data_IF_030104049718
#
_entry.id   IF_030104049718
#
_cell.length_a   1.000
_cell.length_b   1.000
_cell.length_c   1.000
_cell.angle_alpha   90.00
_cell.angle_beta   90.00
_cell.angle_gamma   90.00
#
_symmetry.space_group_name_H-M   'P 1'
#
loop_
_entity.id
_entity.type
_entity.pdbx_description
1 polymer ?
#
# COMPACT_ATOMS: atom_id res chain seq x y z
N UNK A 1 6.54 -8.70 22.70
CA UNK A 1 6.05 -7.41 21.78
C UNK A 1 7.67 -7.42 20.72
N UNK A 2 7.66 -7.59 19.05
CA UNK A 2 8.92 -7.47 18.66
C UNK A 2 8.70 -6.17 17.62
N UNK A 3 9.87 -5.50 18.46
CA UNK A 3 9.87 -3.44 17.79
C UNK A 3 10.01 -3.12 16.80
N UNK A 4 10.98 -4.26 16.32
CA UNK A 4 10.91 -4.06 14.40
C UNK A 4 9.12 -4.30 13.79
N UNK A 5 8.86 -5.62 14.10
CA UNK A 5 7.56 -5.85 13.32
C UNK A 5 6.92 -4.18 13.61
N UNK A 6 6.79 -4.43 15.31
CA UNK A 6 5.84 -2.52 15.11
C UNK A 6 6.32 -1.95 14.78
N UNK A 7 7.26 -1.53 13.90
CA UNK A 7 7.74 -0.16 13.47
C UNK A 7 7.06 -0.94 11.50
N UNK A 8 7.65 -1.94 11.40
CA UNK A 8 7.24 -2.24 10.01
C UNK A 8 5.52 -1.90 9.69
N UNK A 9 4.63 -2.22 10.89
CA UNK A 9 3.64 -2.39 10.44
C UNK A 9 3.19 -0.66 10.60
N UNK A 10 3.57 -0.02 11.53
CA UNK A 10 3.05 1.56 11.53
C UNK A 10 3.68 2.09 10.17
N UNK A 11 4.99 1.64 9.84
CA UNK A 11 5.65 1.96 8.46
C UNK A 11 4.48 1.49 7.21
N UNK A 12 4.28 0.40 7.43
CA UNK A 12 2.78 0.11 6.14
C UNK A 12 1.58 0.37 6.47
N UNK A 13 0.94 1.06 7.29
CA UNK A 13 -0.01 1.91 7.56
C UNK A 13 0.26 3.47 6.90
N UNK A 14 1.33 4.02 7.01
CA UNK A 14 1.64 5.18 7.15
C UNK A 14 1.43 5.42 5.45
N UNK A 15 2.41 4.35 4.79
CA UNK A 15 2.31 3.94 3.63
C UNK A 15 0.86 4.33 2.72
N UNK A 16 -0.03 3.09 3.70
CA UNK A 16 -1.87 3.13 3.07
C UNK A 16 -2.35 4.51 2.83
N UNK A 17 -1.98 5.45 3.82
CA UNK A 17 -2.34 6.69 4.14
C UNK A 17 -1.76 7.54 2.97
N UNK A 18 -0.43 7.84 3.03
CA UNK A 18 -0.20 8.10 1.78
C UNK A 18 -0.40 8.11 0.30
N UNK A 19 -0.66 6.88 0.43
CA UNK A 19 -1.43 5.97 -0.53
C UNK A 19 -2.42 6.97 -1.49
N UNK A 20 -3.71 6.40 -0.27
CA UNK A 20 -4.97 6.60 -0.31
C UNK A 20 -5.07 8.24 -0.43
N UNK A 21 -4.28 9.36 0.43
CA UNK A 21 -4.37 10.73 0.59
C UNK A 21 -3.65 11.66 -0.66
N UNK A 22 -2.66 11.00 -0.77
CA UNK A 22 -1.84 11.87 -1.84
C UNK A 22 -2.69 11.27 -3.57
N UNK A 23 -3.01 10.03 -3.37
CA UNK A 23 -4.04 9.82 -4.61
C UNK A 23 -5.09 10.47 -4.91
N UNK A 24 -6.05 10.70 -3.94
CA UNK A 24 -7.05 11.35 -3.76
C UNK A 24 -7.17 12.86 -4.32
N UNK A 25 -6.05 13.37 -3.61
CA UNK A 25 -5.75 14.64 -3.80
C UNK A 25 -5.33 15.67 -4.68
N UNK A 26 -4.31 14.37 -5.65
CA UNK A 26 -3.38 15.06 -6.47
C UNK A 26 -4.25 14.31 -7.78
N UNK A 27 -5.09 13.35 -7.79
CA UNK A 27 -5.12 12.88 -8.92
C UNK A 27 -7.35 12.63 -8.86
N UNK A 28 -7.83 12.22 -8.35
CA UNK A 28 -9.00 12.04 -8.31
C UNK A 28 -10.27 13.25 -7.76
N UNK A 29 -9.72 14.10 -6.59
CA UNK A 29 -9.98 15.15 -6.84
C UNK A 29 -10.58 16.03 -8.16
N UNK A 30 -9.38 15.88 -8.63
CA UNK A 30 -9.28 16.53 -10.62
C UNK A 30 -10.60 16.10 -11.18
N UNK A 31 -11.17 15.08 -10.68
CA UNK A 31 -11.73 14.12 -11.78
C UNK A 31 -13.10 14.23 -10.99
N UNK A 32 -13.36 14.95 -10.04
CA UNK A 32 -14.93 14.88 -9.45
C UNK A 32 -15.81 15.82 -10.27
N UNK A 33 -17.21 15.90 -10.17
CA UNK A 33 -18.15 16.62 -10.30
C UNK A 33 -18.92 16.61 -9.62
N UNK A 34 -18.47 17.53 -8.37
CA UNK A 34 -19.85 17.37 -7.37
C UNK A 34 -20.86 16.09 -6.61
N UNK A 35 -19.76 15.21 -6.50
CA UNK A 35 -19.77 13.49 -6.10
C UNK A 35 -18.53 12.92 -5.84
N UNK A 36 -18.44 12.53 -4.64
CA UNK A 36 -17.40 11.41 -3.86
C UNK A 36 -16.43 10.54 -5.04
N UNK A 37 -17.50 9.84 -5.77
CA UNK A 37 -16.60 8.96 -6.65
C UNK A 37 -16.43 9.76 -8.26
N UNK A 38 -14.98 9.53 -8.20
CA UNK A 38 -14.80 10.79 -9.90
C UNK A 38 -15.55 10.07 -10.66
N UNK A 39 -15.94 10.51 -11.70
CA UNK A 39 -16.40 10.12 -12.76
C UNK A 39 -16.26 11.00 -13.98
N UNK A 40 -15.10 11.75 -13.84
CA UNK A 40 -14.40 12.81 -14.85
C UNK A 40 -13.22 12.51 -15.50
N UNK A 41 -13.01 11.27 -16.47
CA UNK A 41 -12.05 11.14 -17.05
C UNK A 41 -11.71 11.45 -18.76
N UNK A 42 -12.36 11.78 -19.50
CA UNK A 42 -12.32 11.99 -20.82
C UNK A 42 -11.13 13.32 -21.27
N UNK A 43 -11.15 12.66 -22.20
CA UNK A 43 -11.27 12.31 -23.78
C UNK A 43 -10.84 10.59 -23.56
N UNK A 44 -9.64 10.27 -22.18
CA UNK A 44 -9.11 9.21 -22.55
C UNK A 44 -9.93 7.54 -21.38
N UNK A 45 -10.44 8.24 -20.41
CA UNK A 45 -11.22 6.97 -19.31
C UNK A 45 -12.54 7.07 -19.68
N UNK A 46 -14.11 6.35 -19.62
CA UNK A 46 -14.43 6.27 -19.57
C UNK A 46 -14.80 6.28 -18.62
N UNK A 47 -16.44 6.69 -17.74
CA UNK A 47 -16.65 6.85 -16.29
C UNK A 47 -16.51 5.69 -15.17
N UNK A 48 -16.75 4.60 -16.17
CA UNK A 48 -16.78 3.22 -15.47
C UNK A 48 -14.61 3.00 -15.07
N UNK A 49 -14.24 3.20 -15.91
CA UNK A 49 -12.75 2.81 -15.88
C UNK A 49 -12.23 3.59 -14.64
N UNK A 50 -12.68 5.13 -14.52
CA UNK A 50 -12.49 6.11 -13.77
C UNK A 50 -12.88 5.63 -12.26
N UNK A 51 -14.41 5.11 -12.07
CA UNK A 51 -14.75 4.25 -10.76
C UNK A 51 -13.71 3.21 -10.58
N UNK A 52 -13.67 2.53 -11.42
CA UNK A 52 -12.69 1.09 -11.00
C UNK A 52 -11.18 1.66 -10.31
N UNK A 53 -10.63 2.66 -11.15
CA UNK A 53 -9.70 3.05 -10.99
C UNK A 53 -9.17 3.93 -9.34
N UNK A 54 -10.30 4.60 -9.43
CA UNK A 54 -10.92 4.78 -8.10
C UNK A 54 -10.73 4.13 -6.97
N UNK A 55 -11.81 2.86 -7.28
CA UNK A 55 -11.65 1.87 -6.16
C UNK A 55 -10.59 1.32 -5.93
N UNK A 56 -10.17 0.83 -6.74
CA UNK A 56 -8.76 0.05 -6.72
C UNK A 56 -7.81 0.68 -6.27
N UNK A 57 -7.65 1.98 -6.22
CA UNK A 57 -7.10 2.64 -5.54
C UNK A 57 -6.95 2.45 -3.90
N UNK A 58 -7.71 2.68 -3.30
CA UNK A 58 -8.29 2.68 -2.03
C UNK A 58 -8.85 1.07 -1.60
N UNK A 59 -8.91 -0.14 -2.13
CA UNK A 59 -8.87 -1.30 -1.97
C UNK A 59 -7.49 -1.82 -1.69
N UNK A 60 -6.44 -0.99 -2.45
CA UNK A 60 -5.36 -1.21 -2.04
C UNK A 60 -5.00 -1.41 -1.06
N UNK A 61 -5.23 0.29 -0.78
CA UNK A 61 -4.87 1.00 0.67
C UNK A 61 -5.00 0.13 2.04
N UNK A 62 -6.97 -0.49 2.10
CA UNK A 62 -7.42 -1.52 2.72
C UNK A 62 -6.37 -2.85 2.83
N UNK A 63 -6.09 -3.30 2.16
CA UNK A 63 -5.26 -4.53 1.71
C UNK A 63 -3.83 -4.28 2.37
N UNK A 64 -3.38 -3.23 2.26
CA UNK A 64 -1.91 -2.72 2.84
C UNK A 64 -2.19 -2.74 4.47
N UNK A 65 -3.32 -1.92 4.67
CA UNK A 65 -3.68 -1.90 5.90
C UNK A 65 -3.92 -3.36 6.94
N UNK A 66 -4.60 -4.20 6.06
CA UNK A 66 -4.69 -5.90 6.93
C UNK A 66 -3.10 -6.09 7.01
N UNK A 67 -2.17 -5.90 5.87
CA UNK A 67 -1.12 -6.46 6.15
C UNK A 67 -0.44 -5.77 7.46
N UNK A 68 -0.27 -4.65 7.94
CA UNK A 68 -0.18 -3.83 8.99
C UNK A 68 -1.04 -4.43 10.13
N UNK A 69 -1.78 -4.88 10.31
CA UNK A 69 -2.80 -5.25 11.51
C UNK A 69 -2.14 -6.72 11.86
N UNK A 70 -1.63 -7.69 10.34
CA UNK A 70 -1.19 -9.13 10.61
C UNK A 70 0.25 -8.50 11.69
N UNK A 71 1.04 -7.52 10.94
CA UNK A 71 2.37 -7.51 11.29
C UNK A 71 2.43 -7.08 12.93
N UNK A 72 1.09 -5.97 13.42
CA UNK A 72 1.27 -6.04 14.86
C UNK A 72 0.66 -7.25 15.62
N UNK A 73 -0.19 -8.17 14.79
CA UNK A 73 -0.89 -9.43 15.46
C UNK A 73 0.58 -10.41 15.63
N UNK A 74 1.42 -10.64 14.86
CA UNK A 74 2.45 -11.64 15.30
C UNK A 74 4.05 -10.57 15.70
N UNK A 75 3.50 -9.13 15.73
CA UNK A 75 4.56 -9.42 16.98
C UNK A 75 4.62 -9.23 18.52
N UNK A 76 3.43 -9.74 18.72
CA UNK A 76 3.00 -9.87 19.97
C UNK A 76 2.79 -11.34 20.53
N UNK A 77 2.16 -12.35 19.43
CA UNK A 77 1.53 -13.48 19.80
C UNK A 77 2.95 -14.34 19.00
N UNK A 78 3.32 -15.47 19.99
CA UNK A 78 3.58 -16.68 19.25
C UNK A 78 2.94 -17.20 18.34
N UNK A 79 2.91 -17.41 16.98
CA UNK A 79 2.12 -17.57 16.27
C UNK A 79 2.39 -18.76 15.75
N UNK A 80 2.31 -19.87 15.60
CA UNK A 80 2.46 -21.02 14.83
C UNK A 80 3.18 -20.54 12.86
N UNK A 81 3.51 -21.24 12.31
CA UNK A 81 4.45 -20.70 11.07
C UNK A 81 4.45 -19.48 10.89
N UNK A 82 4.57 -18.58 12.12
CA UNK A 82 4.85 -16.90 11.66
C UNK A 82 6.11 -16.35 10.80
N UNK A 83 7.47 -17.09 10.66
CA UNK A 83 8.24 -17.28 9.90
C UNK A 83 7.22 -17.35 7.84
N UNK A 84 6.52 -18.20 8.04
CA UNK A 84 5.68 -17.92 6.48
C UNK A 84 5.22 -16.83 6.00
N UNK A 85 4.14 -16.50 6.95
CA UNK A 85 3.78 -15.28 7.13
C UNK A 85 4.30 -14.19 7.03
N UNK A 86 5.62 -13.76 7.71
CA UNK A 86 6.38 -12.98 7.53
C UNK A 86 6.77 -12.57 6.37
N UNK A 87 7.38 -13.98 5.49
CA UNK A 87 8.43 -14.02 4.43
C UNK A 87 7.29 -13.72 3.07
N UNK A 88 5.96 -14.35 3.25
CA UNK A 88 4.95 -13.93 2.07
C UNK A 88 4.77 -12.63 2.27
N UNK A 89 4.21 -11.98 3.30
CA UNK A 89 4.36 -10.17 3.45
C UNK A 89 5.26 -10.06 3.01
N UNK A 90 6.91 -9.69 3.42
CA UNK A 90 7.84 -9.58 2.62
C UNK A 90 8.57 -9.47 1.37
N UNK A 91 7.83 -10.70 1.11
CA UNK A 91 8.27 -11.11 -0.84
C UNK A 91 7.45 -10.16 -1.31
N UNK A 92 5.74 -9.71 -0.74
CA UNK A 92 4.80 -9.21 -1.51
C UNK A 92 5.21 -7.71 -1.46
N UNK A 93 5.71 -7.29 -0.20
CA UNK A 93 6.13 -5.62 -0.45
C UNK A 93 7.22 -5.70 -1.38
N UNK A 94 8.51 -6.82 -1.65
CA UNK A 94 9.63 -6.20 -2.22
C UNK A 94 9.10 -6.51 -3.51
N UNK A 95 8.22 -7.36 -4.03
CA UNK A 95 7.14 -7.44 -5.05
C UNK A 95 6.73 -6.16 -6.03
N UNK A 96 5.89 -5.95 -4.98
CA UNK A 96 5.67 -4.42 -4.80
C UNK A 96 6.30 -3.51 -5.38
N UNK A 97 7.33 -3.11 -4.41
CA UNK A 97 8.53 -2.32 -4.74
C UNK A 97 9.17 -2.26 -5.98
N UNK A 98 9.71 -3.70 -6.45
CA UNK A 98 10.28 -3.86 -7.75
C UNK A 98 9.31 -3.19 -9.26
N UNK A 99 7.95 -3.82 -8.72
CA UNK A 99 6.95 -3.27 -9.65
C UNK A 99 6.87 -1.55 -9.74
N UNK A 100 6.75 -0.65 -8.64
CA UNK A 100 7.31 0.63 -8.32
C UNK A 100 8.05 1.16 -9.15
N UNK A 101 9.63 0.58 -8.86
CA UNK A 101 10.69 1.29 -9.05
C UNK A 101 10.62 0.82 -10.83
N UNK A 102 10.13 -0.31 -11.31
CA UNK A 102 10.27 -0.12 -12.77
C UNK A 102 9.49 0.39 -13.66
N UNK A 103 7.75 0.32 -13.41
CA UNK A 103 7.03 1.35 -13.62
C UNK A 103 6.88 2.71 -13.73
N UNK A 104 7.73 3.40 -12.74
CA UNK A 104 8.05 4.69 -12.41
C UNK A 104 9.71 5.25 -12.72
N UNK A 105 10.63 3.98 -13.50
CA UNK A 105 11.87 4.83 -13.61
C UNK A 105 12.56 4.99 -12.15
N UNK A 106 12.15 4.71 -10.54
CA UNK A 106 12.60 5.15 -10.01
C UNK A 106 12.17 5.89 -9.25
N UNK A 107 11.44 7.21 -9.82
CA UNK A 107 10.67 8.34 -9.56
C UNK A 107 9.81 8.55 -9.05
N UNK A 108 8.67 7.54 -8.30
CA UNK A 108 7.91 7.62 -7.41
C UNK A 108 8.74 6.79 -6.01
N UNK A 109 8.17 7.49 -4.57
CA UNK A 109 8.79 7.39 -3.83
C UNK A 109 8.13 6.07 -2.95
N UNK A 110 7.08 5.80 -3.20
CA UNK A 110 6.81 4.25 -3.52
C UNK A 110 7.41 3.32 -2.96
N UNK A 111 8.41 2.85 -4.18
CA UNK A 111 9.42 2.15 -4.38
C UNK A 111 10.43 1.77 -2.70
N UNK A 112 10.86 3.07 -2.70
CA UNK A 112 11.68 2.99 -1.18
C UNK A 112 10.52 2.36 0.11
N UNK A 113 9.49 3.17 0.47
CA UNK A 113 8.69 2.76 1.56
C UNK A 113 8.34 1.22 1.45
N UNK A 114 8.28 0.11 0.05
CA UNK A 114 7.94 -0.90 0.52
C UNK A 114 8.98 -2.04 0.54
N UNK A 115 9.84 -1.46 -0.18
CA UNK A 115 11.61 -2.34 0.15
C UNK A 115 11.84 -2.12 1.60
N UNK A 116 11.72 -0.83 2.14
CA UNK A 116 11.70 -0.45 4.01
C UNK A 116 11.34 -1.51 4.68
N UNK A 117 9.83 -1.57 4.07
CA UNK A 117 8.62 -2.79 5.02
C UNK A 117 9.17 -3.58 4.98
N UNK A 118 9.88 -4.26 3.87
CA UNK A 118 10.29 -5.76 3.52
C UNK A 118 11.78 -5.84 4.32
N UNK A 119 12.87 -5.14 4.39
CA UNK A 119 13.82 -5.04 5.03
C UNK A 119 13.55 -4.81 6.70
N UNK A 120 12.97 -4.44 7.09
CA UNK A 120 12.33 -4.67 8.52
C UNK A 120 11.77 -5.93 9.12
N UNK A 121 10.85 -6.31 8.28
CA UNK A 121 10.44 -7.98 8.29
C UNK A 121 11.31 -9.18 8.18
N UNK A 122 12.80 -9.11 7.45
CA UNK A 122 14.03 -9.96 7.11
C UNK A 122 14.55 -9.55 8.14
N UNK A 123 14.72 -8.70 9.04
CA UNK A 123 15.86 -8.21 10.17
C UNK A 123 14.70 -8.11 11.76
N UNK A 124 13.43 -8.46 11.40
CA UNK A 124 12.91 -8.67 13.03
C UNK A 124 13.07 -9.95 13.73
#
# INVERSE_FOLDING_TARGET
MQTVLVAAAILTFLIGVAHSALGEAMIFSKMRQGALVPTHGRPVLHTGHVRILWASWHVLTLFGWAMAAMLLRLSSAETPHADVFLDCIATAMLAGAMLVLFATRGRHPGWLGLSLVAMLIWFA
#
